data_IF_740445153938
#
_entry.id   IF_740445153938
#
_cell.length_a   1.000
_cell.length_b   1.000
_cell.length_c   1.000
_cell.angle_alpha   90.00
_cell.angle_beta   90.00
_cell.angle_gamma   90.00
#
_symmetry.space_group_name_H-M   'P 1'
#
loop_
_entity.id
_entity.type
_entity.pdbx_description
1 polymer ?
#
# COMPACT_ATOMS: atom_id res chain seq x y z
N UNK A 1 0.25 13.21 10.78
CA UNK A 1 -0.09 14.06 11.93
C UNK A 1 -0.56 14.80 12.34
N UNK A 2 -1.16 15.96 12.20
CA UNK A 2 -2.65 16.58 11.62
C UNK A 2 -2.17 17.31 10.63
N UNK A 3 -2.90 17.38 9.71
CA UNK A 3 -2.62 18.37 8.06
C UNK A 3 -2.27 16.99 7.09
N UNK A 4 -1.87 17.70 5.87
CA UNK A 4 -1.96 16.81 4.62
C UNK A 4 -0.33 16.27 4.77
N UNK A 5 0.19 15.41 4.74
CA UNK A 5 1.72 15.13 5.11
C UNK A 5 2.12 14.36 4.33
N UNK A 6 3.55 14.29 3.96
CA UNK A 6 4.28 13.29 3.09
C UNK A 6 5.34 12.58 3.77
N UNK A 7 5.00 11.53 4.16
CA UNK A 7 5.31 10.36 5.34
C UNK A 7 6.17 9.21 4.07
N UNK A 8 7.70 10.03 4.85
CA UNK A 8 8.42 8.59 4.05
C UNK A 8 9.45 7.62 5.01
N UNK A 9 9.59 6.52 4.99
CA UNK A 9 10.10 5.75 5.66
C UNK A 9 11.34 5.55 5.39
N UNK A 10 11.79 5.38 4.33
CA UNK A 10 12.87 5.03 3.41
C UNK A 10 13.67 3.97 3.42
N UNK A 11 14.05 3.34 4.38
CA UNK A 11 14.86 2.11 4.29
C UNK A 11 14.96 1.31 5.40
N UNK A 12 14.63 -0.21 5.05
CA UNK A 12 14.88 -0.75 6.53
C UNK A 12 13.01 -1.41 7.30
N UNK A 13 12.38 -1.85 7.89
CA UNK A 13 11.17 -2.00 8.52
C UNK A 13 10.54 -1.15 9.29
N UNK A 14 9.49 -0.44 8.33
CA UNK A 14 9.27 1.19 9.56
C UNK A 14 7.93 0.86 9.58
N UNK A 15 7.13 1.74 10.60
CA UNK A 15 6.37 1.62 10.89
C UNK A 15 5.65 3.25 10.91
N UNK A 16 4.46 3.47 9.61
CA UNK A 16 3.99 4.98 8.76
C UNK A 16 2.70 4.75 9.61
N UNK A 17 2.29 6.44 10.01
CA UNK A 17 0.54 6.30 10.58
C UNK A 17 0.38 7.85 9.44
N UNK A 18 -0.56 7.99 8.94
CA UNK A 18 -0.82 9.08 8.30
C UNK A 18 -1.57 10.12 9.40
N UNK A 19 -2.61 9.75 9.66
CA UNK A 19 -3.63 10.90 10.68
C UNK A 19 -5.17 10.49 10.55
N UNK A 20 -5.38 11.97 10.77
CA UNK A 20 -7.19 11.89 10.41
C UNK A 20 -6.87 12.73 8.84
N UNK A 21 -6.50 13.55 7.83
CA UNK A 21 -6.22 14.17 7.56
C UNK A 21 -5.49 13.29 5.96
N UNK A 22 -5.83 13.95 4.29
CA UNK A 22 -5.16 13.09 3.93
C UNK A 22 -4.20 12.76 3.60
N UNK A 23 -3.00 12.07 3.25
CA UNK A 23 -2.10 11.81 3.36
C UNK A 23 -1.11 10.97 2.41
N UNK A 24 0.21 11.19 2.23
CA UNK A 24 0.37 10.25 1.13
C UNK A 24 1.81 9.35 1.51
N UNK A 25 2.01 8.33 1.88
CA UNK A 25 2.81 7.09 2.63
C UNK A 25 3.82 6.73 1.44
N UNK A 26 4.88 6.30 1.76
CA UNK A 26 5.60 5.96 1.01
C UNK A 26 6.60 4.94 1.66
N UNK A 27 6.47 3.68 1.97
CA UNK A 27 7.42 2.83 3.08
C UNK A 27 8.50 2.80 2.91
N UNK A 28 9.10 2.39 1.57
CA UNK A 28 10.49 2.63 1.59
C UNK A 28 10.90 1.07 0.71
N UNK A 29 12.30 0.60 1.08
CA UNK A 29 12.41 -0.54 1.04
C UNK A 29 12.39 -0.95 2.73
N UNK A 30 11.76 -2.35 2.47
CA UNK A 30 12.02 -3.42 3.57
C UNK A 30 10.56 -3.50 4.24
N UNK A 31 10.46 -4.14 5.19
CA UNK A 31 9.04 -4.89 5.45
C UNK A 31 8.17 -4.05 6.20
N UNK A 32 7.42 -2.88 5.59
CA UNK A 32 6.47 -1.98 6.67
C UNK A 32 5.50 -2.42 6.59
N UNK A 33 4.81 -1.47 7.49
CA UNK A 33 3.36 -1.26 8.23
C UNK A 33 2.66 -0.20 7.93
N UNK A 34 1.87 0.03 7.27
CA UNK A 34 1.32 1.24 6.78
C UNK A 34 -0.06 1.46 7.51
N UNK A 35 -0.36 2.93 8.10
CA UNK A 35 -1.97 3.14 8.04
C UNK A 35 -2.27 4.36 7.66
N UNK A 36 -3.01 4.70 6.94
CA UNK A 36 -3.28 6.13 6.23
C UNK A 36 -3.91 6.94 7.28
N UNK A 37 -5.28 6.12 7.99
CA UNK A 37 -5.59 6.84 9.15
C UNK A 37 -7.24 7.62 8.38
N UNK A 38 -7.36 8.69 8.86
CA UNK A 38 -8.62 9.25 8.60
C UNK A 38 -8.74 10.20 7.05
N UNK A 39 -9.59 9.98 6.70
CA UNK A 39 -10.00 10.62 5.24
C UNK A 39 -9.07 9.95 4.05
N UNK A 40 -8.87 10.55 3.26
CA UNK A 40 -8.67 9.63 1.72
C UNK A 40 -7.18 10.05 1.60
N UNK A 41 -6.96 8.71 2.02
CA UNK A 41 -4.86 8.58 1.95
C UNK A 41 -4.23 8.31 0.12
N UNK A 42 -3.04 8.32 0.43
CA UNK A 42 -2.47 7.42 -0.98
C UNK A 42 -0.99 6.63 -0.51
N UNK A 43 -1.08 5.17 -0.73
CA UNK A 43 0.03 4.98 -0.33
C UNK A 43 1.10 4.51 -1.89
N UNK A 44 2.66 4.70 -1.83
CA UNK A 44 2.76 5.36 -2.90
C UNK A 44 4.45 4.22 -2.69
N UNK A 45 4.46 3.17 -3.98
CA UNK A 45 5.48 2.23 -3.86
C UNK A 45 5.87 2.55 -4.99
N UNK A 46 7.40 3.55 -4.99
CA UNK A 46 8.41 4.25 -6.21
C UNK A 46 9.78 3.80 -6.64
N UNK A 47 10.15 2.50 -5.79
CA UNK A 47 11.23 1.44 -5.57
C UNK A 47 10.79 0.30 -6.25
N UNK A 48 11.64 0.04 -6.83
CA UNK A 48 11.95 -1.81 -7.40
C UNK A 48 11.69 -2.52 -6.23
N UNK A 49 12.32 -2.23 -4.90
CA UNK A 49 12.63 -3.35 -3.59
C UNK A 49 11.96 -2.80 -2.56
N UNK A 50 10.02 -2.18 -2.38
CA UNK A 50 9.20 -2.27 -1.77
C UNK A 50 9.76 -3.26 -0.27
N UNK A 51 9.59 -4.58 -0.25
CA UNK A 51 9.59 -5.37 1.01
C UNK A 51 7.77 -6.07 0.81
N UNK A 52 8.01 -6.84 1.83
CA UNK A 52 6.71 -7.58 2.37
C UNK A 52 5.82 -6.68 2.72
N UNK A 53 4.92 -5.91 2.21
CA UNK A 53 4.58 -4.69 2.99
C UNK A 53 3.00 -5.05 3.92
N UNK A 54 2.42 -4.41 4.58
CA UNK A 54 1.02 -4.50 5.19
C UNK A 54 0.74 -2.97 5.47
N UNK A 55 -0.89 -2.90 5.18
CA UNK A 55 -1.43 -1.60 5.28
C UNK A 55 -2.53 -2.23 5.87
N UNK A 56 -2.93 -1.42 7.31
CA UNK A 56 -4.00 -1.94 8.33
C UNK A 56 -5.41 -1.48 8.00
N UNK A 57 -5.70 -0.39 7.06
CA UNK A 57 -6.67 0.25 6.97
C UNK A 57 -7.32 0.97 5.72
N UNK A 58 -6.70 -0.37 4.38
CA UNK A 58 -7.08 0.34 3.08
C UNK A 58 -8.65 0.76 3.16
N UNK A 59 -8.77 1.32 2.44
CA UNK A 59 -10.29 1.59 2.36
C UNK A 59 -10.55 1.56 0.39
N UNK A 60 -10.99 0.43 0.53
CA UNK A 60 -11.17 -0.23 -1.42
C UNK A 60 -12.73 1.14 -1.92
N UNK A 61 -11.93 1.84 -3.11
CA UNK A 61 -13.14 2.29 -3.45
C UNK A 61 -12.65 3.88 -3.07
N UNK A 62 -12.38 4.18 -2.32
CA UNK A 62 -11.55 5.64 -1.73
C UNK A 62 -10.08 6.18 -1.92
N UNK A 63 -9.40 5.05 -1.11
CA UNK A 63 -7.51 5.20 -1.59
C UNK A 63 -7.68 4.47 -2.23
N UNK A 64 -6.06 5.02 -2.93
CA UNK A 64 -5.60 4.14 -3.97
C UNK A 64 -3.77 3.80 -3.82
N UNK A 65 -3.35 2.94 -4.34
CA UNK A 65 -2.21 2.92 -4.40
C UNK A 65 -1.43 2.91 -5.43
N UNK A 66 -0.68 3.49 -5.74
CA UNK A 66 0.45 4.58 -6.62
C UNK A 66 2.07 3.42 -6.66
N UNK A 67 1.69 2.77 -7.89
CA UNK A 67 2.73 1.56 -8.03
C UNK A 67 3.25 2.29 -9.42
N UNK A 68 3.31 3.59 -9.61
CA UNK A 68 4.37 3.93 -11.07
C UNK A 68 5.93 4.16 -10.36
N UNK A 69 6.72 3.32 -11.28
CA UNK A 69 8.11 3.58 -10.65
C UNK A 69 8.89 2.61 -10.15
N UNK A 70 7.47 1.21 -9.74
CA UNK A 70 7.69 0.32 -9.01
C UNK A 70 8.08 -0.73 -10.09
N UNK A 71 8.02 -0.82 -11.20
CA UNK A 71 8.11 -1.98 -11.96
C UNK A 71 6.69 -3.22 -11.42
N UNK A 72 6.42 -3.04 -10.64
CA UNK A 72 4.24 -3.60 -10.84
C UNK A 72 3.65 -3.13 -12.26
N UNK A 73 3.06 -4.08 -12.69
CA UNK A 73 2.14 -4.09 -13.74
C UNK A 73 0.61 -4.47 -13.74
N UNK A 74 -0.40 -4.36 -14.22
CA UNK A 74 -1.61 -5.21 -13.97
C UNK A 74 -1.58 -5.79 -14.65
N UNK A 75 -0.79 -6.41 -15.85
CA UNK A 75 -0.92 -7.77 -16.16
C UNK A 75 -0.06 -8.94 -15.79
N UNK A 76 0.49 -8.55 -14.31
CA UNK A 76 0.92 -9.30 -13.61
C UNK A 76 0.41 -9.31 -12.32
N UNK A 77 -0.71 -8.30 -12.20
CA UNK A 77 -1.49 -8.51 -10.84
C UNK A 77 -1.76 -9.49 -10.65
N UNK A 78 -1.82 -10.02 -9.28
CA UNK A 78 -2.41 -10.94 -9.03
C UNK A 78 -2.64 -11.07 -7.02
N UNK A 79 -4.22 -11.45 -6.99
CA UNK A 79 -5.11 -10.90 -5.63
C UNK A 79 -5.72 -11.85 -5.21
N UNK A 80 -4.98 -12.49 -3.95
CA UNK A 80 -5.20 -13.62 -3.36
C UNK A 80 -6.09 -13.54 -2.10
N UNK A 81 -7.08 -14.30 -1.37
CA UNK A 81 -7.52 -13.82 -0.07
C UNK A 81 -7.05 -14.71 1.16
N UNK A 82 -6.52 -14.17 1.60
CA UNK A 82 -6.25 -15.31 2.96
C UNK A 82 -6.97 -14.68 4.52
N UNK A 83 -7.55 -15.69 4.72
CA UNK A 83 -8.53 -15.48 5.63
C UNK A 83 -9.35 -14.34 5.53
N UNK A 84 -9.52 -13.18 6.25
CA UNK A 84 -9.75 -11.73 6.06
C UNK A 84 -9.15 -10.30 5.17
N UNK A 85 -7.76 -10.98 4.39
CA UNK A 85 -7.33 -10.12 4.31
C UNK A 85 -7.28 -10.50 2.63
N UNK A 86 -6.39 -9.73 2.10
CA UNK A 86 -6.28 -9.61 0.21
C UNK A 86 -4.43 -9.54 0.62
N UNK A 87 -3.88 -10.47 -0.19
CA UNK A 87 -2.52 -10.22 -0.68
C UNK A 87 -2.40 -10.13 -2.38
N UNK A 88 -1.69 -8.75 -2.18
CA UNK A 88 -1.38 -8.13 -3.62
C UNK A 88 -0.04 -8.39 -4.11
N UNK A 89 0.36 -9.59 -5.09
CA UNK A 89 1.34 -9.85 -5.98
C UNK A 89 1.61 -9.48 -7.08
N UNK A 90 2.62 -8.77 -7.54
CA UNK A 90 2.49 -8.13 -8.69
C UNK A 90 3.45 -9.21 -9.67
N UNK A 91 3.89 -10.11 -9.40
CA UNK A 91 5.20 -11.26 -10.09
C UNK A 91 6.40 -10.69 -9.78
N UNK A 92 6.95 -9.18 -9.01
CA UNK A 92 7.83 -8.78 -8.43
C UNK A 92 8.85 -9.43 -7.41
N UNK A 93 8.38 -10.81 -6.98
CA UNK A 93 8.74 -11.68 -5.05
C UNK A 93 8.57 -10.40 -3.91
N UNK A 94 7.42 -9.84 -4.06
CA UNK A 94 7.13 -8.66 -3.00
C UNK A 94 5.72 -9.07 -3.06
N UNK A 95 5.35 -8.66 -1.69
CA UNK A 95 3.63 -8.59 -1.66
C UNK A 95 3.37 -7.51 -0.81
N UNK A 96 1.89 -6.82 -0.92
CA UNK A 96 1.29 -6.14 0.05
C UNK A 96 0.31 -6.87 0.71
N UNK A 97 -0.01 -6.84 1.78
CA UNK A 97 -1.43 -7.14 2.92
C UNK A 97 -1.88 -5.99 2.75
N UNK A 98 -3.12 -6.08 2.64
CA UNK A 98 -4.51 -5.01 2.89
C UNK A 98 -5.54 -5.72 4.01
N UNK A 99 -4.89 -5.38 5.28
CA UNK A 99 -5.83 -5.95 6.34
C UNK A 99 -7.13 -5.32 6.27
N UNK A 100 -8.34 -6.84 6.23
CA UNK A 100 -10.05 -6.97 6.19
C UNK A 100 -10.39 -6.39 4.72
N UNK A 101 -9.77 -6.77 3.69
CA UNK A 101 -9.97 -6.36 2.44
C UNK A 101 -9.89 -7.55 1.50
N UNK A 102 -10.34 -8.58 2.11
CA UNK A 102 -10.93 -10.08 1.51
C UNK A 102 -11.97 -9.92 0.41
N UNK A 103 -11.61 -10.19 -0.94
CA UNK A 103 -12.42 -10.06 -2.09
C UNK A 103 -12.69 -8.52 -2.58
N UNK A 104 -12.79 -7.61 -1.86
CA UNK A 104 -12.65 -6.31 -2.57
C UNK A 104 -11.44 -5.89 -3.74
N UNK A 105 -10.35 -6.29 -3.35
CA UNK A 105 -9.47 -5.36 -3.84
C UNK A 105 -9.30 -5.83 -5.54
N UNK A 106 -9.56 -4.76 -6.70
CA UNK A 106 -9.53 -5.36 -7.95
C UNK A 106 -8.17 -4.45 -9.17
N UNK A 107 -8.02 -4.55 -10.22
CA UNK A 107 -6.60 -3.64 -10.75
C UNK A 107 -7.22 -1.65 -10.90
N UNK A 108 -8.54 -1.90 -10.13
CA UNK A 108 -9.28 -0.47 -10.24
C UNK A 108 -8.50 0.91 -8.58
N UNK A 109 -7.80 -0.27 -8.05
CA UNK A 109 -7.24 0.06 -6.47
C UNK A 109 -5.64 0.66 -7.05
N UNK A 110 -5.34 0.51 -7.81
CA UNK A 110 -3.84 0.37 -8.38
C UNK A 110 -3.82 1.48 -9.77
N UNK A 111 -2.68 2.34 -9.51
CA UNK A 111 -2.07 3.30 -10.55
C UNK A 111 -0.95 2.77 -11.13
N UNK A 112 -0.59 2.23 -12.12
CA UNK A 112 0.51 2.26 -12.83
C UNK A 112 1.49 3.12 -13.92
#
# INVERSE_FOLDING_TARGET
>A
GIGVDWLVGGGGDDVLAGGGDVDRLVGGGGDDVLAGGGDVDSFVFNTAAWGDDTINDFADGVEMMDMRGSGASAGTLNVVTSGTDAIVDFGTGQTITLIGQAGSIDATDFIF
#
